data_IF_516521027440
#
_entry.id   IF_516521027440
#
_cell.length_a   1.000
_cell.length_b   1.000
_cell.length_c   1.000
_cell.angle_alpha   90.00
_cell.angle_beta   90.00
_cell.angle_gamma   90.00
#
_symmetry.space_group_name_H-M   'P 1'
#
loop_
_entity.id
_entity.type
_entity.pdbx_description
1 polymer ?
#
# COMPACT_ATOMS: atom_id res chain seq x y z
N UNK A 1 9.96 7.65 19.38
CA UNK A 1 10.95 7.15 18.18
C UNK A 1 10.85 6.23 17.23
N UNK A 2 10.56 6.90 16.45
CA UNK A 2 10.09 5.38 15.07
C UNK A 2 11.63 5.03 14.52
N UNK A 3 11.39 3.64 14.45
CA UNK A 3 12.71 3.32 14.57
C UNK A 3 12.95 3.26 13.01
N UNK A 4 14.22 3.12 12.26
CA UNK A 4 14.64 3.45 11.32
C UNK A 4 13.93 2.43 10.30
N UNK A 5 13.66 0.92 10.28
CA UNK A 5 12.83 0.16 9.45
C UNK A 5 11.89 0.87 9.52
N UNK A 6 11.19 1.53 10.40
CA UNK A 6 9.63 1.72 10.01
C UNK A 6 9.53 2.76 9.52
N UNK A 7 10.39 3.81 9.77
CA UNK A 7 10.68 5.10 8.74
C UNK A 7 10.77 5.01 7.33
N UNK A 8 11.61 3.80 6.85
CA UNK A 8 12.03 3.22 5.68
C UNK A 8 10.77 2.53 4.95
N UNK A 9 9.88 1.56 5.56
CA UNK A 9 8.65 1.72 5.22
C UNK A 9 7.70 2.38 5.35
N UNK A 10 6.88 3.43 6.31
CA UNK A 10 6.52 4.55 6.07
C UNK A 10 6.45 5.15 4.85
N UNK A 11 7.92 5.42 4.37
CA UNK A 11 8.54 6.50 3.51
C UNK A 11 8.02 5.86 1.88
N UNK A 12 8.33 4.24 1.95
CA UNK A 12 8.48 3.76 1.29
C UNK A 12 6.69 3.77 0.55
N UNK A 13 6.05 3.93 1.61
CA UNK A 13 4.37 3.42 1.52
C UNK A 13 3.73 5.11 1.34
N UNK A 14 4.62 5.64 1.34
CA UNK A 14 4.15 6.87 1.00
C UNK A 14 4.51 7.70 -0.51
N UNK A 15 5.37 7.01 -1.18
CA UNK A 15 5.89 6.98 -2.34
C UNK A 15 5.29 6.71 -3.47
N UNK A 16 4.92 5.04 -2.92
CA UNK A 16 4.09 3.85 -3.32
C UNK A 16 2.80 4.77 -3.57
N UNK A 17 1.92 5.33 -2.61
CA UNK A 17 0.51 6.18 -2.09
C UNK A 17 0.43 6.67 -3.43
N UNK A 18 1.51 7.94 -3.45
CA UNK A 18 1.30 9.05 -3.92
C UNK A 18 1.32 8.58 -5.48
N UNK A 19 2.30 7.41 -5.78
CA UNK A 19 2.46 7.19 -7.18
C UNK A 19 0.86 6.44 -7.86
N UNK A 20 0.09 5.65 -6.87
CA UNK A 20 -0.73 4.98 -7.08
C UNK A 20 -2.19 5.61 -7.53
N UNK A 21 -1.82 6.85 -6.73
CA UNK A 21 -3.16 8.04 -6.65
C UNK A 21 -2.90 8.76 -8.18
N UNK A 22 -1.45 9.07 -8.21
CA UNK A 22 -1.26 9.81 -9.55
C UNK A 22 -1.89 9.55 -10.89
N UNK A 23 -1.54 7.64 -10.55
CA UNK A 23 -2.21 7.11 -11.88
C UNK A 23 -3.52 6.68 -11.72
N UNK A 24 -4.73 7.05 -10.95
CA UNK A 24 -5.90 6.81 -10.57
C UNK A 24 -6.38 7.92 -11.18
N UNK A 25 -5.76 9.02 -10.99
CA UNK A 25 -6.41 10.81 -11.42
C UNK A 25 -5.65 10.59 -12.97
N UNK A 26 -4.98 10.47 -13.40
CA UNK A 26 -4.48 10.31 -14.77
C UNK A 26 -5.28 9.66 -15.52
N UNK A 27 -6.70 8.34 -15.06
CA UNK A 27 -6.90 7.52 -15.51
C UNK A 27 -8.56 8.40 -15.59
N UNK A 28 -9.04 8.64 -16.76
CA UNK A 28 -10.16 9.18 -17.15
C UNK A 28 -11.82 8.61 -17.33
N UNK A 29 -11.42 6.87 -16.78
CA UNK A 29 -12.73 6.00 -16.50
C UNK A 29 -12.57 5.34 -14.95
N UNK A 30 -13.96 5.70 -15.04
CA UNK A 30 -14.40 5.29 -13.06
C UNK A 30 -14.37 3.68 -12.85
N UNK A 31 -14.38 2.55 -14.04
CA UNK A 31 -14.98 1.77 -13.21
C UNK A 31 -13.21 1.36 -13.12
N UNK A 32 -11.94 1.43 -14.25
CA UNK A 32 -10.56 0.89 -14.06
C UNK A 32 -10.09 2.08 -12.87
N UNK A 33 -10.46 2.78 -12.95
CA UNK A 33 -9.93 3.48 -11.29
C UNK A 33 -10.77 2.79 -9.60
N UNK A 34 -11.63 2.64 -9.98
CA UNK A 34 -11.81 2.01 -8.92
C UNK A 34 -11.51 0.52 -8.68
N UNK A 35 -11.61 -0.35 -9.92
CA UNK A 35 -10.89 -1.74 -9.92
C UNK A 35 -9.60 -1.69 -9.27
N UNK A 36 -8.45 -0.69 -10.12
CA UNK A 36 -7.31 -0.93 -9.50
C UNK A 36 -7.07 -0.60 -8.06
N UNK A 37 -7.76 0.73 -7.75
CA UNK A 37 -8.13 0.84 -6.14
C UNK A 37 -8.52 -0.49 -4.88
N UNK A 38 -9.13 -1.15 -5.62
CA UNK A 38 -9.28 -2.73 -5.15
C UNK A 38 -8.07 -3.16 -5.09
N UNK A 39 -7.44 -3.79 -5.84
CA UNK A 39 -6.39 -4.20 -6.30
C UNK A 39 -5.07 -3.92 -5.02
N UNK A 40 -5.02 -2.53 -5.35
CA UNK A 40 -4.22 -1.88 -4.51
C UNK A 40 -4.33 -2.26 -3.24
N UNK A 41 -5.44 -1.91 -2.38
CA UNK A 41 -6.01 -2.01 -1.12
C UNK A 41 -5.68 -3.40 -0.16
N UNK A 42 -5.96 -4.62 -1.94
CA UNK A 42 -5.94 -5.91 -1.19
C UNK A 42 -4.51 -6.50 -1.20
N UNK A 43 -3.51 -5.67 -2.16
CA UNK A 43 -1.81 -6.02 -1.75
C UNK A 43 -1.36 -5.37 -0.32
N UNK A 44 -1.91 -4.17 -0.37
CA UNK A 44 -1.43 -3.92 1.09
C UNK A 44 -2.15 -4.34 2.29
N UNK A 45 -2.60 -4.42 2.41
CA UNK A 45 -3.68 -5.93 3.32
C UNK A 45 -3.48 -7.11 3.56
N UNK A 46 -2.46 -7.58 2.17
CA UNK A 46 -2.12 -9.16 2.12
C UNK A 46 -0.56 -8.78 2.59
N UNK A 47 0.08 -7.89 2.34
CA UNK A 47 1.72 -7.55 3.10
C UNK A 47 1.80 -7.63 4.69
N UNK A 48 0.47 -6.68 5.28
CA UNK A 48 -0.45 -6.61 6.43
C UNK A 48 0.13 -7.62 6.96
N UNK A 49 -0.84 -8.03 6.45
CA UNK A 49 -1.27 -9.83 7.28
C UNK A 49 -0.67 -10.51 7.38
N UNK A 50 0.50 -10.96 6.34
CA UNK A 50 1.73 -11.59 6.23
C UNK A 50 2.85 -10.54 7.42
N UNK A 51 2.86 -9.62 7.33
CA UNK A 51 3.75 -8.96 8.22
C UNK A 51 2.75 -9.39 10.34
N UNK A 52 1.99 -9.36 10.12
CA UNK A 52 1.62 -9.95 11.31
C UNK A 52 1.15 -11.16 11.59
N UNK A 53 1.08 -11.78 10.83
CA UNK A 53 1.36 -13.19 11.23
C UNK A 53 2.82 -14.05 11.44
N UNK A 54 3.84 -13.25 11.00
CA UNK A 54 5.17 -13.86 11.16
C UNK A 54 5.46 -13.09 12.80
N UNK A 55 4.91 -11.78 13.15
CA UNK A 55 5.19 -11.48 14.80
C UNK A 55 4.17 -12.37 15.58
N UNK A 56 3.29 -13.85 15.44
CA UNK A 56 2.61 -14.25 16.07
C UNK A 56 2.80 -15.84 15.97
N UNK A 57 4.26 -16.03 15.68
CA UNK A 57 5.09 -17.22 15.06
C UNK A 57 6.41 -17.56 15.57
N UNK A 58 6.65 -16.34 16.54
CA UNK A 58 7.96 -16.19 17.75
C UNK A 58 7.28 -15.90 18.64
#
# INVERSE_FOLDING_TARGET
MINDKQALVLTGLMVGGIFVFGVLKALDNFVVLTVLTIIFFTIVLSIFSNRWKKKNKE
#
